data_IF_001837852931
#
_entry.id   IF_001837852931
#
_cell.length_a   1.000
_cell.length_b   1.000
_cell.length_c   1.000
_cell.angle_alpha   90.00
_cell.angle_beta   90.00
_cell.angle_gamma   90.00
#
_symmetry.space_group_name_H-M   'P 1'
#
loop_
_entity.id
_entity.type
_entity.pdbx_description
1 polymer ?
#
# COMPACT_ATOMS: atom_id res chain seq x y z
N UNK A 1 -18.27 -20.48 -11.37
CA UNK A 1 -16.71 -19.67 -11.00
C UNK A 1 -17.48 -18.05 -11.19
N UNK A 2 -17.30 -17.32 -10.54
CA UNK A 2 -17.81 -15.56 -10.71
C UNK A 2 -16.80 -14.89 -11.78
N UNK A 3 -17.17 -14.27 -12.62
CA UNK A 3 -16.22 -13.71 -13.34
C UNK A 3 -15.77 -12.22 -13.51
N UNK A 4 -16.15 -12.01 -12.20
CA UNK A 4 -15.45 -10.89 -11.41
C UNK A 4 -14.11 -11.11 -10.70
N UNK A 5 -12.71 -10.70 -10.87
CA UNK A 5 -11.53 -11.51 -10.54
C UNK A 5 -11.09 -10.81 -9.24
N UNK A 6 -12.15 -9.43 -8.76
CA UNK A 6 -11.79 -9.26 -7.19
C UNK A 6 -12.52 -10.30 -6.09
N UNK A 7 -14.22 -10.65 -6.74
CA UNK A 7 -14.72 -12.13 -6.13
C UNK A 7 -14.01 -13.25 -6.02
N UNK A 8 -13.15 -13.40 -7.17
CA UNK A 8 -11.95 -14.59 -7.26
C UNK A 8 -11.59 -14.56 -5.97
N UNK A 9 -10.34 -13.05 -6.11
CA UNK A 9 -9.30 -12.85 -4.92
C UNK A 9 -9.98 -12.77 -3.63
N UNK A 10 -11.05 -12.28 -3.07
CA UNK A 10 -11.47 -12.24 -2.08
C UNK A 10 -11.66 -13.86 -1.62
N UNK A 11 -12.40 -14.44 -2.41
CA UNK A 11 -12.82 -16.22 -2.34
C UNK A 11 -11.38 -17.13 -1.61
N UNK A 12 -10.77 -16.77 -2.69
CA UNK A 12 -9.23 -17.71 -2.30
C UNK A 12 -8.93 -16.90 -0.75
N UNK A 13 -8.38 -15.57 -0.97
CA UNK A 13 -8.29 -14.99 0.83
C UNK A 13 -9.34 -15.22 1.69
N UNK A 14 -10.38 -15.21 1.54
CA UNK A 14 -11.30 -16.13 2.36
C UNK A 14 -10.77 -17.33 2.87
N UNK A 15 -10.61 -18.27 1.85
CA UNK A 15 -10.29 -20.32 2.16
C UNK A 15 -9.31 -20.14 2.44
N UNK A 16 -8.26 -18.97 2.14
CA UNK A 16 -6.49 -19.14 2.76
C UNK A 16 -6.56 -18.77 4.00
N UNK A 17 -7.37 -18.21 4.55
CA UNK A 17 -7.39 -17.39 5.93
C UNK A 17 -7.64 -18.33 7.30
N UNK A 18 -8.09 -19.48 6.91
CA UNK A 18 -8.84 -20.44 7.99
C UNK A 18 -9.91 -20.19 8.60
N UNK A 19 -10.21 -19.08 8.53
CA UNK A 19 -11.45 -18.34 9.37
C UNK A 19 -12.97 -18.55 8.60
N UNK A 20 -13.36 -18.80 9.87
CA UNK A 20 -14.97 -18.60 9.42
C UNK A 20 -15.67 -17.03 8.30
N UNK A 21 -16.56 -17.42 7.38
CA UNK A 21 -17.06 -16.29 7.02
C UNK A 21 -17.60 -15.02 8.23
N UNK A 22 -18.36 -15.73 9.34
CA UNK A 22 -19.34 -15.02 10.14
C UNK A 22 -18.07 -14.16 11.07
N UNK A 23 -16.74 -14.53 11.16
CA UNK A 23 -15.54 -13.85 12.18
C UNK A 23 -14.74 -13.04 10.80
N UNK A 24 -14.51 -13.39 9.71
CA UNK A 24 -14.01 -12.33 9.11
C UNK A 24 -14.84 -10.79 8.39
N UNK A 25 -16.32 -11.09 8.69
CA UNK A 25 -17.25 -10.00 8.44
C UNK A 25 -17.51 -9.25 9.48
N UNK A 26 -17.50 -9.79 10.98
CA UNK A 26 -16.49 -9.44 12.25
C UNK A 26 -15.55 -8.47 12.56
N UNK A 27 -14.61 -9.15 11.83
CA UNK A 27 -13.70 -8.58 12.17
C UNK A 27 -13.34 -7.16 10.98
N UNK A 28 -13.80 -7.31 9.62
CA UNK A 28 -13.76 -6.39 9.07
C UNK A 28 -15.26 -5.51 9.18
N UNK A 29 -15.62 -5.40 10.00
CA UNK A 29 -16.87 -4.85 10.65
C UNK A 29 -18.15 -4.68 9.42
N UNK A 30 -18.33 -5.38 8.56
CA UNK A 30 -19.81 -5.95 8.02
C UNK A 30 -21.23 -5.69 8.69
N UNK A 31 -21.61 -5.27 8.32
CA UNK A 31 -22.66 -4.59 9.34
C UNK A 31 -23.99 -6.42 8.79
N UNK A 32 -23.57 -7.03 8.32
CA UNK A 32 -24.04 -8.30 8.18
C UNK A 32 -23.30 -9.47 7.31
N UNK A 33 -22.78 -10.45 8.13
CA UNK A 33 -21.96 -11.51 7.48
C UNK A 33 -22.56 -12.14 5.64
N UNK A 34 -23.72 -12.17 5.91
CA UNK A 34 -24.20 -12.66 4.81
C UNK A 34 -23.84 -11.79 3.24
N UNK A 35 -23.36 -10.75 3.61
CA UNK A 35 -22.95 -9.84 2.38
C UNK A 35 -21.37 -10.06 2.06
N UNK A 36 -20.56 -10.62 2.85
CA UNK A 36 -19.27 -11.62 2.55
C UNK A 36 -19.85 -12.46 1.14
N UNK A 37 -21.14 -13.41 1.81
CA UNK A 37 -21.47 -14.71 0.98
C UNK A 37 -21.74 -14.17 -0.85
N UNK A 38 -22.30 -12.99 -0.69
CA UNK A 38 -22.41 -12.48 -2.19
C UNK A 38 -21.34 -11.31 -2.61
N UNK A 39 -20.94 -11.05 -1.94
CA UNK A 39 -19.49 -10.75 -2.43
C UNK A 39 -18.74 -11.64 -3.15
N UNK A 40 -17.90 -12.82 -2.58
CA UNK A 40 -17.40 -13.78 -3.52
C UNK A 40 -18.49 -14.62 -4.42
N UNK A 41 -19.62 -14.47 -4.71
CA UNK A 41 -20.26 -14.79 -5.75
C UNK A 41 -20.16 -13.68 -6.82
N UNK A 42 -19.52 -12.35 -6.74
CA UNK A 42 -19.91 -11.36 -7.26
C UNK A 42 -20.99 -10.82 -7.49
N UNK A 43 -22.00 -11.25 -6.66
CA UNK A 43 -23.47 -10.48 -6.67
C UNK A 43 -23.58 -8.79 -6.50
N UNK A 44 -22.14 -8.68 -5.52
CA UNK A 44 -22.21 -7.19 -4.58
C UNK A 44 -20.93 -6.96 -5.11
N UNK A 45 -20.66 -6.27 -4.93
CA UNK A 45 -19.15 -5.56 -5.22
C UNK A 45 -18.55 -5.29 -4.15
N UNK A 46 -17.34 -5.80 -4.17
CA UNK A 46 -16.33 -5.76 -2.22
C UNK A 46 -16.28 -3.91 -2.64
N UNK A 47 -16.61 -3.68 -1.30
CA UNK A 47 -16.29 -1.67 -1.16
C UNK A 47 -14.80 -1.53 -0.95
N UNK A 48 -14.41 -0.93 -1.88
CA UNK A 48 -12.75 -0.34 -1.70
C UNK A 48 -12.73 -0.27 -0.21
N UNK A 49 -13.06 0.74 0.34
CA UNK A 49 -12.99 1.17 1.67
C UNK A 49 -12.89 0.21 2.49
N UNK A 50 -13.38 -0.63 2.18
CA UNK A 50 -13.41 -1.92 3.35
C UNK A 50 -12.35 -2.90 3.01
N UNK A 51 -11.44 -2.95 1.71
CA UNK A 51 -10.41 -3.69 1.24
C UNK A 51 -9.25 -3.56 2.28
N UNK A 52 -9.03 -2.79 3.33
CA UNK A 52 -7.72 -2.57 3.53
C UNK A 52 -8.33 -3.80 5.47
N UNK A 53 -9.83 -3.39 5.95
CA UNK A 53 -10.29 -4.32 7.54
C UNK A 53 -10.21 -6.04 6.66
N UNK A 54 -11.00 -5.99 5.23
CA UNK A 54 -10.67 -7.35 4.78
C UNK A 54 -9.39 -8.71 4.91
N UNK A 55 -8.66 -7.15 4.48
CA UNK A 55 -7.43 -7.86 3.83
C UNK A 55 -6.48 -8.11 5.03
N UNK A 56 -6.42 -7.29 6.07
CA UNK A 56 -6.51 -7.66 7.68
C UNK A 56 -7.34 -9.20 8.20
N UNK A 57 -8.15 -9.06 7.81
CA UNK A 57 -8.70 -10.03 8.14
C UNK A 57 -8.87 -11.35 7.53
N UNK A 58 -8.31 -11.42 6.66
CA UNK A 58 -8.32 -12.95 6.05
C UNK A 58 -6.36 -12.63 5.53
N UNK A 59 -5.69 -12.45 6.12
CA UNK A 59 -4.21 -11.77 6.05
C UNK A 59 -3.83 -12.15 5.04
N UNK A 60 -4.26 -11.32 3.81
CA UNK A 60 -3.83 -11.20 2.49
C UNK A 60 -2.77 -9.63 2.38
N UNK A 61 -2.32 -9.48 1.11
CA UNK A 61 -1.96 -8.05 0.64
C UNK A 61 -2.87 -7.03 0.55
N UNK A 62 -3.14 -6.27 0.74
CA UNK A 62 -4.09 -5.24 0.81
C UNK A 62 -3.71 -4.20 -0.48
N UNK A 63 -2.64 -4.46 -0.97
CA UNK A 63 -1.93 -3.36 -1.77
C UNK A 63 -2.55 -4.40 -3.28
N UNK A 64 -2.26 -5.81 -3.46
CA UNK A 64 -2.79 -6.51 -3.78
C UNK A 64 -4.53 -6.34 -4.52
N UNK A 65 -5.23 -6.64 -3.44
CA UNK A 65 -6.48 -6.57 -3.43
C UNK A 65 -7.04 -5.25 -3.63
N UNK A 66 -6.70 -4.37 -3.31
CA UNK A 66 -6.79 -2.75 -3.73
C UNK A 66 -6.72 -2.63 -5.21
N UNK A 67 -5.69 -2.96 -5.87
CA UNK A 67 -5.30 -2.90 -7.05
C UNK A 67 -6.14 -3.58 -7.86
N UNK A 68 -6.50 -4.95 -7.77
CA UNK A 68 -7.18 -5.79 -8.37
C UNK A 68 -8.80 -5.06 -8.63
N UNK A 69 -9.28 -4.80 -7.40
CA UNK A 69 -10.95 -4.18 -7.23
C UNK A 69 -10.40 -2.46 -8.25
N UNK A 70 -9.89 -1.84 -7.61
CA UNK A 70 -9.54 -0.69 -9.06
C UNK A 70 -9.20 -0.66 -10.13
N UNK A 71 -8.70 -1.92 -10.89
CA UNK A 71 -8.63 -2.37 -12.36
C UNK A 71 -10.17 -2.63 -12.49
N UNK A 72 -10.33 -3.65 -11.47
CA UNK A 72 -11.82 -3.78 -12.15
C UNK A 72 -13.15 -3.31 -12.09
N UNK A 73 -13.15 -1.89 -11.06
CA UNK A 73 -14.49 -1.15 -10.98
C UNK A 73 -13.94 -0.19 -11.52
N UNK A 74 -13.01 0.72 -11.30
CA UNK A 74 -12.42 2.09 -11.92
C UNK A 74 -11.25 1.96 -12.25
N UNK A 75 -10.84 1.29 -13.80
CA UNK A 75 -9.96 1.55 -14.60
C UNK A 75 -10.01 2.42 -15.26
N UNK A 76 -10.27 3.69 -15.46
CA UNK A 76 -9.86 5.26 -15.79
C UNK A 76 -9.43 6.02 -14.88
N UNK A 77 -9.76 5.77 -13.73
CA UNK A 77 -9.41 6.09 -12.31
C UNK A 77 -8.34 5.86 -11.61
N UNK A 78 -7.88 4.29 -12.17
CA UNK A 78 -6.82 3.98 -11.34
C UNK A 78 -5.52 3.89 -12.59
N UNK A 79 -5.85 4.18 -14.12
CA UNK A 79 -5.22 4.60 -14.95
C UNK A 79 -4.36 6.10 -14.39
N UNK A 80 -5.47 7.16 -14.05
CA UNK A 80 -5.10 8.63 -13.94
C UNK A 80 -4.35 8.31 -12.41
N UNK A 81 -4.51 7.45 -11.61
CA UNK A 81 -3.50 7.41 -10.24
C UNK A 81 -2.10 7.10 -10.90
N UNK A 82 -2.24 5.83 -11.72
CA UNK A 82 -0.77 5.35 -11.89
C UNK A 82 0.00 6.77 -12.92
N UNK A 83 -0.59 7.78 -13.61
CA UNK A 83 0.10 8.55 -13.94
C UNK A 83 0.38 9.70 -13.42
N UNK A 84 -0.48 10.33 -12.26
CA UNK A 84 -0.67 11.31 -11.18
C UNK A 84 0.39 11.29 -10.37
N UNK A 85 0.12 10.03 -9.46
CA UNK A 85 0.96 9.44 -8.10
C UNK A 85 2.48 9.06 -8.87
N UNK A 86 3.09 9.46 -9.84
CA UNK A 86 4.31 9.14 -10.37
C UNK A 86 4.70 10.00 -10.46
N UNK A 87 6.53 10.04 -9.36
CA UNK A 87 7.31 9.33 -9.67
C UNK A 87 6.95 7.76 -8.86
N UNK A 88 6.94 6.76 -9.03
CA UNK A 88 7.14 5.71 -7.87
C UNK A 88 8.71 6.13 -7.39
N UNK A 89 8.68 5.68 -6.07
CA UNK A 89 9.98 6.23 -5.12
C UNK A 89 10.79 4.79 -5.72
N UNK A 90 12.12 5.14 -6.25
CA UNK A 90 12.79 4.17 -6.83
C UNK A 90 13.13 3.18 -5.58
N UNK A 91 13.35 2.46 -5.95
CA UNK A 91 14.26 1.57 -4.90
C UNK A 91 15.30 2.26 -3.68
N UNK A 92 16.10 3.14 -4.59
CA UNK A 92 16.74 4.11 -3.98
C UNK A 92 15.93 4.99 -3.25
N UNK A 93 15.18 5.61 -3.45
CA UNK A 93 14.13 6.68 -2.79
C UNK A 93 13.79 5.73 -1.29
N UNK A 94 13.05 4.85 -1.55
CA UNK A 94 12.56 3.80 -0.70
C UNK A 94 13.84 3.24 0.23
N UNK A 95 15.12 3.46 -0.12
CA UNK A 95 16.29 3.08 0.44
C UNK A 95 16.50 4.36 1.91
N UNK A 96 15.98 5.45 1.33
CA UNK A 96 16.39 6.60 2.05
C UNK A 96 15.10 6.94 3.13
N UNK A 97 14.02 6.58 2.53
CA UNK A 97 12.76 6.51 3.12
C UNK A 97 13.12 5.78 4.66
N UNK A 98 13.14 4.20 4.30
CA UNK A 98 14.14 3.01 5.57
C UNK A 98 14.77 3.34 5.83
N UNK A 99 15.91 4.09 5.70
CA UNK A 99 16.81 4.69 6.63
C UNK A 99 16.48 5.99 7.61
N UNK A 100 15.45 6.64 7.07
CA UNK A 100 15.17 7.50 8.06
C UNK A 100 13.97 7.22 9.16
N UNK A 101 13.74 6.14 8.82
CA UNK A 101 12.27 5.05 9.81
C UNK A 101 13.17 4.39 10.78
N UNK A 102 14.52 4.35 10.37
CA UNK A 102 15.74 3.62 11.51
C UNK A 102 15.98 4.31 12.10
N UNK A 103 16.61 6.04 11.34
CA UNK A 103 17.26 6.69 12.81
C UNK A 103 16.10 7.72 13.24
N UNK A 104 15.00 7.53 13.41
CA UNK A 104 13.87 8.24 13.73
C UNK A 104 12.75 7.41 14.03
N UNK A 105 13.21 6.08 14.69
CA UNK A 105 11.93 5.27 14.06
C UNK A 105 10.46 6.04 15.25
N UNK A 106 10.26 6.69 15.69
CA UNK A 106 9.49 7.52 16.84
C UNK A 106 8.80 9.12 16.14
N UNK A 107 9.60 9.40 14.83
CA UNK A 107 9.31 10.77 14.12
C UNK A 107 9.29 11.99 15.17
N UNK A 108 10.04 11.83 16.29
CA UNK A 108 10.51 13.25 17.04
C UNK A 108 11.15 14.55 16.30
N UNK A 109 11.83 13.95 14.87
CA UNK A 109 12.44 14.90 13.56
C UNK A 109 11.05 15.88 12.73
N UNK A 110 10.93 16.52 13.81
CA UNK A 110 9.71 17.55 13.35
C UNK A 110 10.13 18.61 12.17
N UNK A 111 10.33 18.41 10.93
CA UNK A 111 10.57 19.17 10.06
C UNK A 111 9.83 20.57 9.74
N UNK A 112 10.70 21.61 10.05
CA UNK A 112 9.61 22.72 9.58
C UNK A 112 10.31 23.35 8.11
N UNK A 113 9.59 24.06 7.63
CA UNK A 113 10.12 24.79 6.64
C UNK A 113 11.41 25.16 6.50
N UNK A 114 12.14 25.92 7.50
CA UNK A 114 13.69 26.51 7.28
C UNK A 114 14.35 25.17 7.76
N UNK A 115 14.38 24.21 8.23
CA UNK A 115 15.59 22.90 8.03
C UNK A 115 15.29 22.09 7.14
N UNK A 116 14.55 22.49 6.16
CA UNK A 116 15.00 21.55 4.53
C UNK A 116 16.05 22.37 4.33
N UNK A 117 16.37 23.66 4.32
CA UNK A 117 17.65 24.34 2.99
C UNK A 117 19.11 23.74 4.38
N UNK A 118 18.78 23.76 5.60
CA UNK A 118 20.23 22.84 6.34
C UNK A 118 20.57 21.43 6.15
N UNK A 119 19.49 20.98 5.69
CA UNK A 119 19.52 19.28 5.29
C UNK A 119 20.18 19.31 4.00
N UNK A 120 19.48 20.12 3.27
CA UNK A 120 19.93 19.98 2.16
C UNK A 120 21.39 20.05 1.57
N UNK A 121 21.74 21.15 2.90
CA UNK A 121 22.95 21.48 2.50
C UNK A 121 23.89 20.55 3.18
N UNK A 122 23.40 20.12 4.35
CA UNK A 122 24.60 18.76 5.10
C UNK A 122 24.40 17.50 3.63
N UNK A 123 23.66 17.17 3.23
CA UNK A 123 23.34 16.29 2.54
C UNK A 123 24.13 16.48 1.43
N UNK A 124 24.17 17.54 0.54
CA UNK A 124 25.19 18.13 -0.27
C UNK A 124 26.61 17.83 0.45
N UNK A 125 26.77 18.04 1.24
CA UNK A 125 27.97 18.39 2.02
C UNK A 125 28.79 16.45 1.81
N UNK A 126 27.68 15.61 2.74
CA UNK A 126 27.84 14.80 2.57
C UNK A 126 28.41 13.68 1.42
N UNK A 127 27.06 14.03 0.29
CA UNK A 127 27.65 13.23 -0.78
C UNK A 127 29.26 13.82 -1.63
N UNK A 128 29.46 15.29 -1.27
CA UNK A 128 30.71 15.68 -1.72
C UNK A 128 31.93 15.11 -1.16
N UNK A 129 31.95 14.70 -0.10
CA UNK A 129 32.97 14.12 0.39
C UNK A 129 32.87 12.40 0.01
N UNK A 130 31.63 11.49 -0.03
CA UNK A 130 31.98 10.33 -0.95
C UNK A 130 32.17 10.25 -1.71
N UNK A 131 32.00 11.41 -2.84
CA UNK A 131 32.76 11.16 -4.02
C UNK A 131 33.91 11.67 -4.51
N UNK A 132 34.34 12.21 -2.93
CA UNK A 132 35.65 12.46 -3.04
C UNK A 132 36.65 11.41 -2.21
N UNK A 133 35.79 10.66 -1.56
CA UNK A 133 36.30 9.22 -1.21
C UNK A 133 36.06 8.39 -2.00
N UNK A 134 35.83 8.43 -3.51
CA UNK A 134 35.86 7.31 -4.58
C UNK A 134 34.20 6.34 -4.43
N UNK A 135 33.52 6.52 -2.42
CA UNK A 135 32.55 5.99 -2.41
C UNK A 135 31.14 5.98 -2.68
N UNK A 136 30.85 6.41 -4.17
CA UNK A 136 29.94 6.97 -5.40
C UNK A 136 30.56 7.07 -6.21
N UNK A 137 29.50 6.01 -7.45
CA UNK A 137 29.96 6.42 -8.15
C UNK A 137 29.70 7.39 -9.25
N UNK A 138 30.55 7.63 -9.94
CA UNK A 138 30.15 9.25 -10.90
C UNK A 138 29.30 8.48 -12.04
N UNK A 139 28.17 8.99 -12.02
CA UNK A 139 26.79 8.86 -12.89
C UNK A 139 27.50 9.81 -14.78
#
# INVERSE_FOLDING_TARGET
MTNSPTAAFLSTAIESSGLTQREIAGRAGLPKPNVLSMMKRGETKVPIERIPALAEACDCDPQEFLRIAMTEYHPEAWGVLNVVFDPKLSDRDLGILRMLNMADPRGEITWKKQDSEIMIALFSYILGWMRYVGEVPKE
#
